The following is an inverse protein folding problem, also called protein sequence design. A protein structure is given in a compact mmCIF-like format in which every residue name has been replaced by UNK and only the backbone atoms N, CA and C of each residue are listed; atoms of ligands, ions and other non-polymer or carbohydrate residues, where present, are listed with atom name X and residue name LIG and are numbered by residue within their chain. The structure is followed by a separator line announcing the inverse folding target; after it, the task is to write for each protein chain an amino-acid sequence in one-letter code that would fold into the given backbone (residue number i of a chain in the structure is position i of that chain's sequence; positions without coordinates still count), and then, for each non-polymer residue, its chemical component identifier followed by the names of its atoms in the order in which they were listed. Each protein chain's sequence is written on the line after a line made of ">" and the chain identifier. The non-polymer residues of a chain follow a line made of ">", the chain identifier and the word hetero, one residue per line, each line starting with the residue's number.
data_IF_314533075309
#
_entry.id   IF_314533075309
#
_cell.length_a   1.000
_cell.length_b   1.000
_cell.length_c   1.000
_cell.angle_alpha   90.00
_cell.angle_beta   90.00
_cell.angle_gamma   90.00
#
_symmetry.space_group_name_H-M   'P 1'
#
loop_
_entity.id
_entity.type
_entity.pdbx_description
1 polymer ?
#
# COMPACT_ATOMS: atom_id res chain seq x y z
N UNK A 1 -38.35 -4.46 4.52
CA UNK A 1 -37.33 -4.33 5.69
C UNK A 1 -35.80 -5.34 4.46
N UNK A 2 -36.07 -6.06 3.85
CA UNK A 2 -34.70 -7.21 3.36
C UNK A 2 -33.85 -5.72 1.97
N UNK A 3 -34.56 -4.43 1.37
CA UNK A 3 -34.12 -3.47 0.74
C UNK A 3 -33.57 -2.36 1.77
N UNK A 4 -34.13 -2.10 2.96
CA UNK A 4 -33.36 -1.30 4.19
C UNK A 4 -31.76 -1.48 4.06
N UNK A 5 -31.79 -3.52 4.33
CA UNK A 5 -30.73 -3.75 4.83
C UNK A 5 -29.42 -4.17 3.94
N UNK A 6 -30.08 -4.20 2.56
CA UNK A 6 -28.94 -4.47 1.19
C UNK A 6 -28.37 -2.64 1.40
N UNK A 7 -29.53 -1.88 1.50
CA UNK A 7 -28.46 -0.26 1.78
C UNK A 7 -27.62 0.06 2.98
N UNK A 8 -27.66 -0.60 3.51
CA UNK A 8 -26.91 -0.56 4.71
C UNK A 8 -25.74 -1.42 4.82
N UNK A 9 -25.68 -2.38 4.13
CA UNK A 9 -24.42 -3.37 3.71
C UNK A 9 -23.55 -2.73 2.47
N UNK A 10 -24.03 -2.46 1.36
CA UNK A 10 -23.43 -1.10 0.37
C UNK A 10 -22.90 0.08 1.62
N UNK A 11 -23.79 0.83 2.34
CA UNK A 11 -22.94 2.22 2.95
C UNK A 11 -22.02 1.45 3.99
N UNK A 12 -22.16 0.03 4.67
CA UNK A 12 -20.84 -0.28 5.24
C UNK A 12 -19.65 -0.66 4.42
N UNK A 13 -19.72 -1.51 3.30
CA UNK A 13 -19.07 -1.60 2.34
C UNK A 13 -18.11 -0.76 1.86
N UNK A 14 -18.93 0.17 1.06
CA UNK A 14 -17.95 1.36 0.62
C UNK A 14 -17.34 2.21 1.44
N UNK A 15 -17.91 2.23 2.99
CA UNK A 15 -17.15 3.28 3.77
C UNK A 15 -15.79 2.05 3.71
N UNK A 16 -15.87 1.20 4.37
CA UNK A 16 -14.55 0.18 4.80
C UNK A 16 -13.84 0.19 3.46
N UNK A 17 -14.32 0.24 2.26
CA UNK A 17 -13.22 -0.02 0.95
C UNK A 17 -12.31 1.61 1.06
N UNK A 18 -13.50 2.90 0.79
CA UNK A 18 -13.07 3.37 0.52
C UNK A 18 -13.34 5.23 1.53
N UNK A 19 -13.72 4.75 2.74
CA UNK A 19 -14.02 6.19 3.52
C UNK A 19 -15.48 6.79 2.97
N UNK A 20 -15.31 7.21 2.13
CA UNK A 20 -16.29 8.13 1.50
C UNK A 20 -17.19 7.21 0.71
N UNK A 21 -17.15 6.21 0.20
CA UNK A 21 -18.33 5.61 -0.59
C UNK A 21 -19.28 5.47 -0.24
N UNK A 22 -19.49 5.06 1.35
CA UNK A 22 -20.93 5.15 2.09
C UNK A 22 -21.68 6.33 2.18
N UNK A 23 -20.86 7.35 2.93
CA UNK A 23 -21.07 9.01 2.10
C UNK A 23 -21.98 8.81 0.79
N UNK A 24 -21.31 8.86 -0.08
CA UNK A 24 -21.73 8.99 -1.60
C UNK A 24 -22.85 8.29 -1.78
N UNK A 25 -23.06 6.79 -1.44
CA UNK A 25 -24.10 6.06 -1.37
C UNK A 25 -25.28 6.53 -0.61
N UNK A 26 -25.42 7.45 0.30
CA UNK A 26 -26.19 8.03 0.87
C UNK A 26 -27.01 8.90 0.30
N UNK A 27 -26.26 10.03 -0.11
CA UNK A 27 -26.39 10.87 -0.64
C UNK A 27 -27.29 10.45 -2.29
N UNK A 28 -26.84 9.47 -3.09
CA UNK A 28 -27.36 8.84 -4.29
C UNK A 28 -28.96 8.24 -3.90
N UNK A 29 -29.16 7.60 -2.96
CA UNK A 29 -30.37 7.41 -2.44
C UNK A 29 -31.28 8.31 -2.81
N UNK A 30 -30.91 10.09 -2.61
CA UNK A 30 -31.98 11.19 -2.34
C UNK A 30 -32.24 11.05 -3.88
N UNK A 31 -31.59 10.59 -5.15
CA UNK A 31 -31.70 10.85 -6.62
C UNK A 31 -32.76 9.67 -7.04
N UNK A 32 -33.30 9.62 -8.15
CA UNK A 32 -34.03 9.06 -9.44
C UNK A 32 -32.65 7.98 -9.89
N UNK A 33 -31.73 8.40 -10.05
CA UNK A 33 -31.00 7.74 -10.81
C UNK A 33 -29.77 7.54 -9.98
N UNK A 34 -29.59 6.44 -9.00
CA UNK A 34 -29.04 6.17 -7.83
C UNK A 34 -27.90 6.20 -8.02
N UNK A 35 -27.22 4.87 -9.34
CA UNK A 35 -26.01 4.75 -9.65
C UNK A 35 -25.07 6.05 -10.30
N UNK A 36 -25.94 7.27 -10.90
CA UNK A 36 -25.45 8.48 -11.77
C UNK A 36 -25.32 9.29 -10.21
N UNK A 37 -26.30 9.20 -9.53
CA UNK A 37 -26.17 10.18 -8.51
C UNK A 37 -25.05 9.58 -7.03
N UNK A 38 -24.95 8.38 -6.96
CA UNK A 38 -23.50 7.60 -6.43
C UNK A 38 -21.76 8.29 -7.25
N UNK A 39 -22.04 8.20 -8.37
CA UNK A 39 -20.91 8.58 -9.15
C UNK A 39 -20.46 10.16 -9.08
N UNK A 40 -21.62 10.73 -9.15
CA UNK A 40 -21.61 12.33 -9.06
C UNK A 40 -21.01 12.46 -7.31
N UNK A 41 -21.82 11.71 -6.42
CA UNK A 41 -21.60 12.56 -5.07
C UNK A 41 -19.98 11.85 -4.60
N UNK A 42 -19.38 10.70 -5.37
CA UNK A 42 -18.42 10.05 -4.91
C UNK A 42 -17.08 10.96 -5.45
N UNK A 43 -17.59 11.15 -7.15
CA UNK A 43 -16.36 11.88 -7.85
C UNK A 43 -16.14 13.50 -6.84
N UNK A 44 -17.56 14.37 -6.41
CA UNK A 44 -17.72 15.61 -5.52
C UNK A 44 -16.51 15.23 -4.13
N UNK A 45 -17.09 13.97 -3.82
CA UNK A 45 -16.04 13.85 -2.72
C UNK A 45 -14.76 13.29 -2.45
N UNK A 46 -14.33 12.82 -3.47
CA UNK A 46 -12.76 12.00 -3.72
C UNK A 46 -12.32 13.57 -3.74
N UNK A 47 -13.02 14.63 -5.39
CA UNK A 47 -12.05 15.41 -5.40
C UNK A 47 -12.15 16.85 -4.30
N UNK A 48 -12.94 16.64 -3.76
CA UNK A 48 -12.99 17.65 -2.50
C UNK A 48 -11.78 17.05 -1.30
N UNK A 49 -11.54 15.87 -1.09
CA UNK A 49 -10.68 15.17 -0.50
C UNK A 49 -9.39 15.21 -0.68
N UNK A 50 -8.68 15.40 -1.68
CA UNK A 50 -7.37 16.21 -2.24
C UNK A 50 -7.49 17.20 -1.77
N UNK A 51 -8.44 18.40 -1.39
CA UNK A 51 -8.26 19.46 -0.58
C UNK A 51 -8.20 19.58 0.79
N UNK A 52 -9.14 18.92 0.97
CA UNK A 52 -9.49 19.21 2.80
C UNK A 52 -8.88 18.08 3.31
N UNK A 53 -8.10 16.76 2.94
CA UNK A 53 -7.11 15.98 3.64
C UNK A 53 -6.09 16.81 4.81
N UNK A 54 -5.28 17.82 3.82
CA UNK A 54 -4.57 18.44 4.66
C UNK A 54 -4.85 19.44 5.81
N UNK A 55 -6.09 19.65 5.98
CA UNK A 55 -7.03 20.09 6.88
C UNK A 55 -6.55 19.34 8.03
N UNK A 56 -6.65 18.05 7.83
CA UNK A 56 -7.10 16.74 8.56
C UNK A 56 -5.51 16.21 9.09
N UNK A 57 -4.56 16.59 8.58
CA UNK A 57 -3.16 16.02 9.10
C UNK A 57 -2.58 15.26 7.73
N UNK A 58 -3.90 15.01 7.09
CA UNK A 58 -3.17 14.25 5.58
C UNK A 58 -2.35 14.50 4.40
N UNK A 59 -2.31 14.53 4.01
CA UNK A 59 -1.45 14.71 2.43
C UNK A 59 -1.57 13.10 0.97
N UNK A 60 -2.07 13.97 -0.19
CA UNK A 60 -2.11 12.43 -1.08
C UNK A 60 -1.02 12.85 -1.67
N UNK A 61 -0.49 11.46 -1.60
CA UNK A 61 0.39 10.84 -2.13
C UNK A 61 0.49 10.75 -3.92
N UNK A 62 1.09 11.09 -4.96
CA UNK A 62 1.21 11.54 -6.50
C UNK A 62 0.72 10.05 -7.03
N UNK A 63 -0.44 9.93 -7.35
CA UNK A 63 -1.30 9.16 -7.90
C UNK A 63 -0.64 9.12 -9.89
N UNK A 64 -0.23 10.35 -10.22
CA UNK A 64 0.51 10.19 -11.29
C UNK A 64 1.65 11.11 -11.46
N UNK A 65 2.30 11.26 -12.63
CA UNK A 65 3.50 11.89 -13.02
C UNK A 65 4.31 11.02 -13.30
N UNK A 66 5.54 11.61 -13.43
CA UNK A 66 7.12 11.01 -13.88
C UNK A 66 7.80 11.31 -12.94
N UNK A 67 7.53 11.72 -11.73
CA UNK A 67 8.41 12.03 -10.43
C UNK A 67 8.79 10.56 -9.95
N UNK A 68 9.82 11.05 -9.29
CA UNK A 68 10.70 9.03 -8.42
C UNK A 68 9.90 8.66 -7.79
N UNK A 69 8.34 9.52 -7.09
CA UNK A 69 7.45 8.82 -6.35
C UNK A 69 6.24 8.71 -7.20
N UNK A 70 5.41 7.62 -6.67
CA UNK A 70 3.79 7.77 -7.02
C UNK A 70 3.10 6.11 -6.29
N UNK A 71 1.92 6.51 -6.71
CA UNK A 71 0.87 5.47 -6.04
C UNK A 71 1.01 4.48 -7.18
N UNK A 72 1.29 3.10 -7.00
CA UNK A 72 1.53 1.67 -7.94
C UNK A 72 0.65 1.64 -8.63
N UNK A 73 -1.04 1.64 -8.24
CA UNK A 73 -2.39 1.54 -8.91
C UNK A 73 -3.11 2.74 -9.07
N UNK A 74 -3.24 3.06 -9.71
CA UNK A 74 -4.61 4.23 -9.52
C UNK A 74 -6.18 4.18 -9.05
N UNK A 75 -6.37 2.34 -8.72
CA UNK A 75 -7.15 1.86 -7.80
C UNK A 75 -6.90 2.49 -6.27
N UNK A 76 -5.79 2.67 -5.85
CA UNK A 76 -5.66 3.08 -4.43
C UNK A 76 -6.29 4.32 -4.44
N UNK A 77 -5.50 5.46 -5.46
CA UNK A 77 -6.03 6.86 -5.68
C UNK A 77 -7.81 6.35 -5.58
N UNK A 78 -8.22 5.75 -6.24
CA UNK A 78 -10.10 5.53 -6.85
C UNK A 78 -10.51 5.46 -5.29
N UNK A 79 -9.66 4.72 -4.45
CA UNK A 79 -10.33 4.21 -3.07
C UNK A 79 -9.73 5.27 -2.07
N UNK A 80 -9.37 6.35 -2.27
CA UNK A 80 -8.83 7.11 -0.92
C UNK A 80 -8.22 7.11 -0.15
N UNK A 81 -6.65 5.42 -0.54
CA UNK A 81 -5.98 4.81 0.25
C UNK A 81 -4.79 4.98 0.05
N UNK A 82 -4.47 6.31 -0.45
CA UNK A 82 -3.22 7.40 -1.06
C UNK A 82 -2.55 8.40 -0.10
N UNK A 83 -3.38 8.28 1.27
CA UNK A 83 -3.12 9.62 1.86
C UNK A 83 -2.22 9.35 3.03
N UNK A 84 -1.27 10.35 3.37
CA UNK A 84 0.23 9.95 4.27
C UNK A 84 0.07 10.74 5.69
N UNK A 85 0.47 10.72 6.63
CA UNK A 85 0.84 12.37 7.60
C UNK A 85 2.05 12.75 6.86
N UNK A 86 2.08 13.88 7.03
CA UNK A 86 3.14 14.73 6.43
C UNK A 86 4.34 14.29 6.34
N UNK A 87 4.85 13.56 7.82
CA UNK A 87 6.21 13.23 7.87
C UNK A 87 6.06 11.67 7.20
N UNK A 88 5.27 10.76 7.23
CA UNK A 88 5.36 9.60 6.43
C UNK A 88 5.20 9.95 4.69
N UNK A 89 4.81 11.05 4.16
CA UNK A 89 4.82 11.90 2.80
C UNK A 89 6.30 11.90 2.54
N UNK A 90 7.23 13.01 3.55
CA UNK A 90 7.95 13.48 3.60
C UNK A 90 9.33 12.15 3.52
N UNK A 91 8.82 11.23 4.13
CA UNK A 91 9.77 9.88 4.03
C UNK A 91 9.94 9.14 2.93
N UNK A 92 8.43 8.96 2.11
CA UNK A 92 8.01 8.44 1.08
C UNK A 92 9.05 9.07 -0.16
N UNK A 93 9.17 10.42 -0.09
CA UNK A 93 9.98 11.50 -0.93
C UNK A 93 11.31 11.26 -0.96
N UNK A 94 11.69 11.52 0.14
CA UNK A 94 12.95 11.21 0.80
C UNK A 94 13.78 9.96 0.04
N UNK A 95 12.93 8.76 0.47
CA UNK A 95 13.18 7.45 -0.14
C UNK A 95 13.21 7.54 -1.69
N UNK A 96 12.25 7.98 -2.52
CA UNK A 96 12.09 8.32 -3.52
C UNK A 96 13.26 8.72 -4.65
N UNK A 97 13.91 9.95 -4.01
CA UNK A 97 14.80 10.89 -4.09
C UNK A 97 16.45 10.08 -3.84
N UNK A 98 16.49 9.54 -2.91
CA UNK A 98 17.76 8.73 -3.08
C UNK A 98 18.17 7.73 -3.85
N UNK A 99 16.53 6.70 -4.24
CA UNK A 99 16.54 5.50 -4.81
C UNK A 99 17.00 6.43 -6.64
N UNK A 100 16.10 7.29 -6.79
CA UNK A 100 16.29 8.20 -8.08
C UNK A 100 18.24 8.31 -7.85
N UNK A 101 18.34 8.71 -7.09
CA UNK A 101 19.90 9.33 -7.40
C UNK A 101 20.45 8.38 -7.31
N UNK A 102 20.64 7.47 -6.25
CA UNK A 102 21.59 5.96 -6.13
C UNK A 102 21.35 5.39 -7.50
N UNK A 103 20.27 4.76 -8.28
CA UNK A 103 20.17 4.05 -9.16
C UNK A 103 19.31 5.22 -10.24
N UNK A 104 19.36 5.36 -11.19
CA UNK A 104 19.05 6.37 -11.88
C UNK A 104 17.63 5.61 -12.69
N UNK A 105 16.45 6.46 -12.77
CA UNK A 105 15.72 6.06 -13.45
C UNK A 105 14.32 5.04 -12.15
N UNK A 106 15.40 4.64 -11.44
CA UNK A 106 14.12 4.45 -10.03
C UNK A 106 12.98 5.32 -9.82
N UNK A 107 11.91 4.19 -9.94
CA UNK A 107 10.17 4.95 -9.41
C UNK A 107 10.35 4.29 -8.50
N UNK A 108 10.22 4.38 -6.88
CA UNK A 108 9.50 4.36 -5.87
C UNK A 108 8.18 4.52 -5.60
N UNK A 109 7.31 3.11 -5.52
CA UNK A 109 6.01 2.92 -5.46
C UNK A 109 5.54 2.82 -4.21
N UNK A 110 4.46 3.37 -4.17
CA UNK A 110 3.56 3.03 -2.44
C UNK A 110 2.34 2.30 -3.12
N UNK A 111 2.08 1.37 -2.50
CA UNK A 111 0.87 0.45 -2.38
C UNK A 111 -0.28 0.97 -1.61
N UNK A 112 -0.54 0.49 -0.03
CA UNK A 112 -1.39 1.14 0.53
C UNK A 112 -0.66 2.42 1.31
N UNK A 113 -1.56 3.57 1.43
CA UNK A 113 -1.22 4.33 2.41
C UNK A 113 -2.05 4.27 3.32
N UNK A 114 -3.15 5.25 3.73
CA UNK A 114 -4.21 5.78 4.51
C UNK A 114 -5.09 6.02 4.10
N UNK A 115 -6.51 6.72 4.54
CA UNK A 115 -7.43 7.15 4.20
C UNK A 115 -7.00 8.52 4.70
N UNK A 116 -8.35 9.84 3.96
CA UNK A 116 -7.67 11.12 3.88
C UNK A 116 -8.31 11.53 5.22
N UNK A 117 -9.19 11.02 6.42
CA UNK A 117 -9.51 11.56 7.11
C UNK A 117 -9.75 10.19 8.62
N UNK A 118 -9.68 11.04 10.40
CA UNK A 118 -9.38 10.42 11.07
C UNK A 118 -8.43 9.57 11.45
N UNK A 119 -8.05 9.19 12.82
CA UNK A 119 -6.90 8.30 12.97
C UNK A 119 -7.60 6.72 13.37
N UNK A 120 -9.05 6.78 13.62
CA UNK A 120 -9.80 5.50 13.95
C UNK A 120 -9.59 4.33 13.27
N UNK A 121 -10.29 4.30 11.97
CA UNK A 121 -10.65 4.20 10.97
C UNK A 121 -9.48 3.15 10.22
N UNK A 122 -9.53 1.52 10.90
CA UNK A 122 -8.88 0.82 10.02
C UNK A 122 -8.53 0.72 8.36
N UNK A 123 -7.64 0.70 7.71
CA UNK A 123 -7.76 0.14 6.03
C UNK A 123 -7.56 -1.42 6.48
N UNK A 124 -8.59 -2.01 5.71
CA UNK A 124 -8.71 -3.39 5.53
C UNK A 124 -8.07 -3.79 4.79
N UNK A 125 -6.81 -4.86 4.55
CA UNK A 125 -6.92 -5.60 5.92
C UNK A 125 -5.57 -5.02 6.84
N UNK A 126 -5.22 -4.12 5.95
CA UNK A 126 -4.31 -3.11 6.67
C UNK A 126 -4.05 -2.42 7.82
N UNK A 127 -4.50 -3.18 9.23
CA UNK A 127 -5.05 -2.60 10.33
C UNK A 127 -4.13 -1.16 10.80
N UNK A 128 -2.83 -1.41 10.80
CA UNK A 128 -2.03 -0.21 10.73
C UNK A 128 -2.16 0.99 10.41
N UNK A 129 -2.89 1.23 9.34
CA UNK A 129 -2.49 2.00 8.49
C UNK A 129 -3.47 3.42 8.71
N UNK A 130 -3.88 3.58 9.83
CA UNK A 130 -5.12 4.41 10.19
C UNK A 130 -4.76 5.35 10.24
N UNK A 131 -3.20 5.62 11.12
CA UNK A 131 -2.70 7.21 11.49
C UNK A 131 -2.39 7.95 9.93
N UNK A 132 -1.67 7.22 8.73
CA UNK A 132 -1.29 7.82 7.94
C UNK A 132 0.47 7.78 7.96
N UNK A 133 0.77 6.64 9.31
CA UNK A 133 2.13 6.79 9.53
C UNK A 133 2.37 5.47 8.76
N UNK A 134 2.13 4.22 8.21
CA UNK A 134 2.13 3.20 7.56
C UNK A 134 2.31 3.31 5.87
N UNK A 135 3.29 3.00 5.77
CA UNK A 135 3.02 2.86 4.06
C UNK A 135 3.90 1.38 3.55
N UNK A 136 3.17 0.63 2.18
CA UNK A 136 3.15 -0.19 1.93
C UNK A 136 3.93 -0.10 0.24
N UNK A 137 5.57 0.14 0.72
CA UNK A 137 6.49 0.47 -0.49
C UNK A 137 6.52 -0.86 -1.57
N UNK A 138 6.10 -0.77 -2.60
CA UNK A 138 6.36 -1.92 -3.33
C UNK A 138 8.07 -2.49 -3.29
N UNK A 139 8.33 -3.75 -3.81
CA UNK A 139 9.61 -4.21 -4.21
C UNK A 139 10.18 -3.36 -5.54
N UNK A 140 11.50 -3.68 -5.86
CA UNK A 140 11.83 -3.32 -7.59
C UNK A 140 11.68 -4.37 -8.27
N UNK A 141 11.95 -4.31 -9.15
CA UNK A 141 11.70 -5.58 -10.06
C UNK A 141 12.97 -5.58 -11.53
N UNK A 142 13.13 -6.51 -11.30
CA UNK A 142 14.17 -6.54 -13.09
C UNK A 142 13.33 -7.45 -14.23
N UNK A 143 13.94 -7.84 -15.52
CA UNK A 143 13.69 -8.45 -16.19
C UNK A 143 14.50 -10.11 -16.09
N UNK A 144 14.43 -11.21 -16.80
CA UNK A 144 15.09 -12.06 -16.54
C UNK A 144 16.34 -12.28 -17.19
N UNK A 145 16.80 -10.77 -17.60
CA UNK A 145 18.49 -10.86 -17.86
C UNK A 145 19.29 -9.25 -16.84
N UNK A 146 18.32 -9.20 -16.23
CA UNK A 146 18.97 -8.29 -14.90
C UNK A 146 18.82 -6.89 -15.48
N UNK A 147 17.95 -6.36 -15.96
CA UNK A 147 17.61 -5.24 -16.28
C UNK A 147 16.64 -4.50 -15.34
N UNK A 148 16.47 -3.21 -15.03
CA UNK A 148 15.49 -2.56 -13.87
C UNK A 148 14.39 -2.42 -14.62
N UNK A 149 13.01 -2.57 -14.43
CA UNK A 149 11.94 -2.20 -14.94
C UNK A 149 10.93 -1.65 -14.35
N UNK A 150 11.45 0.04 -14.92
CA UNK A 150 10.78 1.21 -13.92
C UNK A 150 8.78 1.09 -13.75
N UNK A 151 8.79 1.02 -12.94
CA UNK A 151 7.09 1.23 -12.11
C UNK A 151 6.33 -0.16 -12.51
N UNK A 152 7.36 -1.43 -12.56
CA UNK A 152 6.96 -3.23 -12.57
C UNK A 152 6.37 -3.35 -11.39
N UNK A 153 5.60 -3.99 -10.88
CA UNK A 153 5.00 -4.82 -9.78
C UNK A 153 5.14 -5.96 -10.39
N UNK A 154 5.14 -7.08 -9.08
CA UNK A 154 4.68 -8.52 -9.57
C UNK A 154 3.50 -8.73 -9.97
N UNK A 155 2.51 -7.96 -9.53
CA UNK A 155 1.27 -8.69 -9.63
C UNK A 155 0.15 -7.26 -10.23
N UNK A 156 -0.63 -7.27 -10.30
CA UNK A 156 -1.64 -6.43 -11.11
C UNK A 156 -1.49 -5.06 -10.27
N UNK A 157 -2.11 -4.96 -9.00
CA UNK A 157 -2.02 -4.10 -7.91
C UNK A 157 -0.59 -4.01 -6.55
N UNK A 158 0.40 -5.31 -6.94
CA UNK A 158 1.32 -5.29 -6.05
C UNK A 158 1.25 -6.22 -5.16
N UNK A 159 -0.12 -6.65 -4.66
CA UNK A 159 -0.36 -7.50 -4.18
C UNK A 159 -0.36 -9.17 -4.64
N UNK A 160 -0.10 -10.23 -3.18
CA UNK A 160 -0.40 -11.35 -3.99
C UNK A 160 0.77 -11.84 -4.88
N UNK A 161 1.14 -11.67 -5.20
CA UNK A 161 2.66 -11.33 -5.98
C UNK A 161 3.36 -11.91 -5.15
N UNK A 162 3.75 -13.07 -4.34
CA UNK A 162 4.95 -13.35 -3.25
C UNK A 162 6.30 -13.91 -3.72
N UNK A 163 7.18 -13.14 -3.35
CA UNK A 163 8.56 -13.78 -3.45
C UNK A 163 8.47 -15.05 -2.88
N UNK A 164 8.44 -16.33 -3.67
CA UNK A 164 8.33 -17.49 -2.65
C UNK A 164 9.40 -18.02 -1.67
N UNK A 165 9.14 -18.64 -0.79
CA UNK A 165 10.28 -19.14 0.11
C UNK A 165 9.89 -20.19 1.08
N UNK A 166 10.24 -20.67 2.08
CA UNK A 166 10.26 -20.86 3.48
C UNK A 166 9.40 -19.97 4.22
N UNK A 167 8.84 -20.65 5.16
CA UNK A 167 7.72 -20.44 5.84
C UNK A 167 8.51 -20.34 6.97
N UNK A 168 8.42 -19.18 8.14
CA UNK A 168 8.88 -19.17 9.95
C UNK A 168 7.88 -19.90 9.91
N UNK A 169 6.95 -20.30 9.79
CA UNK A 169 5.61 -20.21 10.53
C UNK A 169 4.54 -21.66 10.38
N UNK A 170 4.00 -22.75 11.58
CA UNK A 170 3.46 -23.36 11.68
C UNK A 170 2.39 -23.49 10.70
N UNK A 171 1.98 -24.51 10.26
CA UNK A 171 0.99 -24.37 9.48
C UNK A 171 -0.43 -24.35 10.36
N UNK A 172 -1.50 -23.51 10.15
CA UNK A 172 -2.47 -23.01 11.02
C UNK A 172 -3.91 -22.61 10.25
N UNK A 173 -4.76 -23.17 10.62
CA UNK A 173 -6.06 -22.72 10.67
C UNK A 173 -6.98 -22.47 11.38
N UNK A 174 -7.89 -20.93 11.34
CA UNK A 174 -7.80 -20.09 10.08
C UNK A 174 -6.38 -19.32 10.27
N UNK A 175 -5.93 -19.04 8.92
CA UNK A 175 -4.46 -18.55 8.35
C UNK A 175 -4.64 -17.31 7.57
N UNK A 176 -4.43 -16.17 7.94
CA UNK A 176 -3.88 -14.84 6.72
C UNK A 176 -2.38 -14.70 6.28
N UNK A 177 -1.89 -16.23 5.96
CA UNK A 177 -0.54 -16.15 4.97
C UNK A 177 -0.68 -17.42 4.30
N UNK A 178 -2.13 -16.84 3.28
CA UNK A 178 -1.92 -17.50 2.21
C UNK A 178 -0.70 -17.66 1.54
N UNK A 179 -0.15 -18.85 1.04
CA UNK A 179 0.88 -19.28 0.17
C UNK A 179 0.60 -18.48 -1.53
N UNK A 180 -0.80 -18.53 -1.76
CA UNK A 180 -1.03 -18.55 -3.59
C UNK A 180 0.03 -19.30 -4.40
N UNK A 181 0.79 -20.18 -4.31
CA UNK A 181 1.75 -21.11 -4.72
C UNK A 181 1.11 -21.35 -6.58
N UNK A 182 -0.05 -21.52 -6.30
CA UNK A 182 -0.64 -21.70 -7.63
C UNK A 182 -0.97 -20.79 -8.75
N UNK A 183 -1.32 -19.76 -8.02
CA UNK A 183 -1.05 -18.30 -8.77
C UNK A 183 -0.31 -17.48 -8.90
N UNK A 184 1.09 -18.17 -8.50
CA UNK A 184 2.41 -17.22 -9.01
C UNK A 184 2.67 -17.45 -10.07
N UNK A 185 2.73 -18.65 -10.78
CA UNK A 185 3.10 -18.87 -12.62
C UNK A 185 2.16 -18.21 -13.16
N UNK A 186 1.08 -17.41 -12.70
CA UNK A 186 0.33 -16.77 -14.11
C UNK A 186 0.76 -14.73 -13.76
N UNK A 187 1.82 -14.75 -12.85
CA UNK A 187 2.69 -13.81 -12.80
C UNK A 187 3.60 -13.35 -13.90
N UNK A 188 3.60 -12.17 -14.80
CA UNK A 188 5.22 -11.97 -15.28
C UNK A 188 6.30 -12.23 -14.75
N UNK A 189 6.94 -12.75 -15.33
CA UNK A 189 8.79 -13.82 -14.74
C UNK A 189 9.30 -12.41 -14.83
N UNK A 190 8.97 -11.69 -13.46
CA UNK A 190 9.79 -10.23 -13.01
C UNK A 190 10.67 -10.59 -11.60
N UNK A 191 12.19 -10.88 -11.99
CA UNK A 191 12.79 -11.37 -10.74
C UNK A 191 13.22 -9.55 -9.64
N UNK A 192 13.10 -10.22 -7.93
CA UNK A 192 13.17 -9.09 -7.12
C UNK A 192 14.79 -8.25 -7.14
N UNK A 193 14.87 -7.05 -8.08
CA UNK A 193 15.84 -6.32 -7.76
C UNK A 193 16.51 -6.31 -6.05
N UNK A 194 17.15 -7.14 -5.92
CA UNK A 194 17.44 -7.23 -4.92
C UNK A 194 18.79 -6.25 -4.18
N UNK A 195 19.53 -5.97 -5.15
CA UNK A 195 20.23 -4.75 -5.11
C UNK A 195 19.74 -3.38 -4.40
N UNK A 196 18.51 -3.20 -5.29
CA UNK A 196 17.38 -1.73 -5.57
C UNK A 196 17.08 -1.57 -4.09
N UNK A 197 16.31 -2.86 -3.63
CA UNK A 197 15.36 -3.11 -2.49
C UNK A 197 16.02 -3.11 -1.07
N UNK A 198 17.35 -3.85 -1.29
CA UNK A 198 18.00 -3.54 -0.37
C UNK A 198 18.90 -2.26 0.08
N UNK A 199 19.04 -1.43 -0.78
CA UNK A 199 19.67 -0.11 -1.00
C UNK A 199 18.33 0.30 0.27
N UNK A 200 17.10 0.43 -0.71
CA UNK A 200 16.21 1.27 0.13
C UNK A 200 15.86 0.96 1.60
N UNK A 201 15.73 -0.60 1.62
CA UNK A 201 15.59 -0.91 3.51
C UNK A 201 17.13 -0.05 4.25
N UNK A 202 18.17 -0.17 3.88
CA UNK A 202 18.98 0.47 3.89
C UNK A 202 19.11 1.78 4.21
N UNK A 203 18.35 2.83 3.44
CA UNK A 203 18.33 3.94 3.34
C UNK A 203 16.96 4.36 4.59
N UNK A 204 16.46 3.50 4.55
CA UNK A 204 14.65 3.63 5.33
C UNK A 204 15.60 3.62 6.94
N UNK A 205 16.43 2.43 7.04
CA UNK A 205 17.28 2.28 8.28
C UNK A 205 17.78 3.95 9.18
N UNK A 206 18.74 4.00 8.20
CA UNK A 206 19.53 5.04 8.10
C UNK A 206 18.88 6.39 8.43
N UNK A 207 17.88 6.75 7.67
CA UNK A 207 17.23 7.97 8.07
C UNK A 207 16.35 8.34 9.48
N UNK A 208 16.87 7.55 9.93
CA UNK A 208 15.94 8.16 11.57
C UNK A 208 14.38 8.12 11.30
N UNK A 209 14.02 8.48 10.39
CA UNK A 209 12.61 8.55 10.49
C UNK A 209 11.66 7.25 10.85
N UNK A 210 12.11 6.05 10.35
CA UNK A 210 11.40 4.96 10.73
C UNK A 210 11.39 4.33 11.89
N UNK A 211 10.35 3.68 12.18
CA UNK A 211 9.98 3.05 13.86
C UNK A 211 9.84 1.97 13.62
N UNK A 212 9.64 0.95 12.50
CA UNK A 212 9.87 -0.42 12.13
C UNK A 212 9.31 -0.58 10.69
N UNK A 213 10.05 -1.87 10.33
CA UNK A 213 9.71 -2.55 8.91
C UNK A 213 9.60 -3.42 8.88
N UNK A 214 8.55 -4.44 8.27
CA UNK A 214 8.16 -5.69 8.47
C UNK A 214 8.57 -6.33 6.85
N UNK A 215 9.55 -7.40 6.84
CA UNK A 215 9.04 -8.30 5.87
C UNK A 215 9.43 -9.56 6.00
N UNK A 216 9.14 -10.69 5.11
CA UNK A 216 9.21 -12.18 4.97
C UNK A 216 10.89 -12.49 5.54
N UNK A 217 11.55 -13.35 6.30
CA UNK A 217 12.87 -13.54 6.50
C UNK A 217 13.51 -14.49 5.68
N UNK A 218 12.14 -15.35 4.82
CA UNK A 218 13.51 -15.99 3.61
C UNK A 218 14.23 -14.68 2.55
N UNK A 219 13.90 -13.70 2.66
CA UNK A 219 14.00 -12.29 1.69
C UNK A 219 15.69 -11.57 2.23
N UNK A 220 15.38 -11.67 3.99
CA UNK A 220 16.75 -11.22 4.30
C UNK A 220 18.45 -11.40 3.92
N UNK A 221 18.38 -12.64 3.51
CA UNK A 221 19.51 -13.21 2.93
C UNK A 221 19.93 -12.48 1.49
N UNK A 222 18.83 -12.62 0.63
CA UNK A 222 19.04 -11.81 -0.67
C UNK A 222 18.74 -10.53 -0.63
N UNK A 223 18.24 -9.84 0.11
CA UNK A 223 18.49 -8.08 -0.17
C UNK A 223 19.47 -7.98 0.82
N UNK A 224 20.70 -8.24 1.01
CA UNK A 224 21.78 -8.67 1.90
C UNK A 224 21.43 -7.73 3.08
N UNK A 225 20.39 -8.59 3.88
CA UNK A 225 19.97 -8.05 5.12
C UNK A 225 19.67 -8.89 6.34
N UNK A 226 19.57 -8.08 7.61
CA UNK A 226 19.84 -9.41 8.78
C UNK A 226 18.71 -8.70 9.75
N UNK A 227 17.96 -9.67 9.99
CA UNK A 227 17.17 -9.24 10.90
C UNK A 227 17.58 -8.75 12.26
N UNK A 228 17.00 -7.20 12.87
CA UNK A 228 17.29 -6.18 13.81
C UNK A 228 16.98 -4.85 14.03
N UNK A 229 16.37 -4.20 15.29
CA UNK A 229 16.55 -2.81 15.49
C UNK A 229 15.01 -3.01 14.98
N UNK A 230 14.92 -2.37 13.64
CA UNK A 230 14.03 -1.70 12.95
C UNK A 230 13.49 -3.20 12.00
N UNK A 231 14.51 -3.80 11.49
CA UNK A 231 13.75 -4.45 10.51
C UNK A 231 13.26 -5.68 10.99
N UNK A 232 12.28 -6.09 10.72
CA UNK A 232 11.24 -7.71 12.25
C UNK A 232 10.67 -8.43 11.13
N UNK A 233 10.45 -9.41 11.70
CA UNK A 233 9.28 -10.67 10.75
C UNK A 233 7.77 -9.80 11.77
N UNK A 234 6.90 -9.97 10.88
CA UNK A 234 5.64 -9.21 11.57
C UNK A 234 4.52 -10.47 12.26
N UNK A 235 5.05 -11.69 12.35
CA UNK A 235 4.89 -12.48 13.21
C UNK A 235 3.70 -13.66 12.25
N UNK A 236 3.35 -14.70 12.60
CA UNK A 236 2.47 -15.77 12.21
C UNK A 236 0.77 -15.30 11.77
N UNK A 237 0.45 -14.21 12.85
CA UNK A 237 -0.96 -13.93 12.57
C UNK A 237 -0.92 -12.81 11.93
N UNK A 238 -0.55 -12.54 11.10
CA UNK A 238 -0.67 -11.25 9.50
C UNK A 238 0.11 -11.84 8.50
N UNK A 239 -0.85 -11.29 7.70
CA UNK A 239 -0.44 -11.54 5.95
C UNK A 239 1.05 -11.61 6.01
N UNK A 240 1.67 -12.36 5.01
CA UNK A 240 3.05 -12.58 4.55
C UNK A 240 2.90 -11.28 3.83
N UNK A 241 4.57 -10.65 3.76
CA UNK A 241 5.34 -9.17 3.52
C UNK A 241 6.21 -9.71 2.87
N UNK A 242 6.50 -10.71 1.11
CA UNK A 242 7.00 -11.08 0.64
C UNK A 242 6.22 -10.62 -0.61
N UNK A 243 5.39 -9.35 -1.05
CA UNK A 243 5.01 -9.20 -2.38
C UNK A 243 5.59 -7.33 -2.33
N UNK A 244 6.05 -6.99 -0.77
CA UNK A 244 6.00 -5.57 -0.64
C UNK A 244 6.88 -5.51 1.13
N UNK A 245 7.56 -4.52 0.86
CA UNK A 245 8.07 -3.28 2.36
C UNK A 245 7.17 -2.67 2.76
N UNK A 246 6.52 -3.42 4.25
CA UNK A 246 6.10 -2.87 5.22
C UNK A 246 6.64 -1.51 5.96
N UNK A 247 6.57 -0.10 5.64
CA UNK A 247 6.74 0.39 7.01
C UNK A 247 5.97 1.35 7.74
N UNK A 248 6.58 1.83 9.29
CA UNK A 248 5.81 2.51 9.96
C UNK A 248 7.28 3.65 10.45
N UNK A 249 6.22 4.62 10.47
CA UNK A 249 6.92 6.31 10.83
C UNK A 249 6.97 6.53 12.02
N UNK A 250 8.23 7.55 12.60
CA UNK A 250 8.06 7.53 13.75
C UNK A 250 7.04 8.72 14.07
N UNK A 251 5.61 9.47 14.80
CA UNK A 251 5.12 10.43 14.81
C UNK A 251 5.71 11.99 14.85
#
# INVERSE_FOLDING_TARGET
>A
MLRGLAHILWVLLLTALTQLGGIAWLLALLTRRRWLGFLAAYAALWVTAVFTAPLAGREALPCWGDGPLRVASPMFCLMNRHYAAPQAADAAEDLAKHMQSTFPGTVTQVLDASFPYGDQMPLLPHLSHRRGLDLDIAFYYTDAEGTYLPRALRSPIGYWGFEQGPSACPPAFPTLRWNMSWLQPLWPDRRLDSARTGAAITYLIQSGRTRRMFIEPHLLGKLGQSEGGLLRFQGCRAARHDDHLHISLRP
#
